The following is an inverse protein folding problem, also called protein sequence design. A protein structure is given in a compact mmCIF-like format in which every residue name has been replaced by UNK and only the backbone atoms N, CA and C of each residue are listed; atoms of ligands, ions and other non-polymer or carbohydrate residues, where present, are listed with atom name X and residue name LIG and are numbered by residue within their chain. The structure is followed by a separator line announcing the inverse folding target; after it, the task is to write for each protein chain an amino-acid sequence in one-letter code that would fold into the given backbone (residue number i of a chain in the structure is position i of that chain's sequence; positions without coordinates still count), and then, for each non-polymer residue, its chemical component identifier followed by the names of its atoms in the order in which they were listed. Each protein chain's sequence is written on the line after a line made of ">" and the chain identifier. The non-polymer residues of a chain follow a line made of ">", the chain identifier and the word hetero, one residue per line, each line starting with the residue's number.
data_IF_262043296850
#
_entry.id   IF_262043296850
#
_cell.length_a   1.000
_cell.length_b   1.000
_cell.length_c   1.000
_cell.angle_alpha   90.00
_cell.angle_beta   90.00
_cell.angle_gamma   90.00
#
_symmetry.space_group_name_H-M   'P 1'
#
loop_
_entity.id
_entity.type
_entity.pdbx_description
1 polymer ?
#
# COMPACT_ATOMS: atom_id res chain seq x y z
N UNK A 1 14.03 10.11 -1.28
CA UNK A 1 14.72 9.79 0.58
C UNK A 1 15.00 11.51 1.10
N UNK A 2 14.80 11.19 2.55
CA UNK A 2 15.32 12.74 2.80
C UNK A 2 16.94 12.46 3.06
N UNK A 3 17.46 13.99 3.18
CA UNK A 3 18.88 13.80 3.21
C UNK A 3 19.29 13.87 4.74
N UNK A 4 20.45 13.40 4.64
CA UNK A 4 20.75 13.09 6.08
C UNK A 4 21.11 14.24 6.91
N UNK A 5 20.91 15.80 6.37
CA UNK A 5 20.63 16.53 7.53
C UNK A 5 19.14 16.29 7.88
N UNK A 6 18.44 16.65 6.67
CA UNK A 6 16.67 16.82 7.37
C UNK A 6 16.77 15.53 8.33
N UNK A 7 16.77 14.02 7.92
CA UNK A 7 16.83 13.09 8.84
C UNK A 7 17.07 13.00 10.57
N UNK A 8 18.34 13.63 10.54
CA UNK A 8 19.26 13.95 12.31
C UNK A 8 18.57 15.11 12.12
N UNK A 9 17.56 16.44 11.98
CA UNK A 9 17.07 17.19 12.14
C UNK A 9 15.33 16.58 12.93
N UNK A 10 15.12 15.57 12.30
CA UNK A 10 13.64 15.06 11.99
C UNK A 10 13.96 14.00 14.19
N UNK A 11 15.16 13.52 13.83
CA UNK A 11 15.53 12.79 14.85
C UNK A 11 15.44 13.62 16.17
N UNK A 12 16.38 14.47 16.14
CA UNK A 12 16.59 15.65 17.06
C UNK A 12 15.47 16.14 17.93
N UNK A 13 14.21 15.97 16.62
CA UNK A 13 13.26 16.58 17.39
C UNK A 13 12.06 15.73 17.76
N UNK A 14 12.18 14.23 17.22
CA UNK A 14 11.51 13.03 17.50
C UNK A 14 10.09 12.97 16.96
N UNK A 15 10.90 13.75 15.28
CA UNK A 15 9.05 13.48 14.46
C UNK A 15 9.53 12.76 13.78
N UNK A 16 8.36 11.95 13.18
CA UNK A 16 7.84 10.96 12.00
C UNK A 16 7.53 11.36 11.28
N UNK A 17 7.29 10.29 10.04
CA UNK A 17 6.81 10.83 8.52
C UNK A 17 5.04 10.68 9.42
N UNK A 18 4.44 11.65 8.51
CA UNK A 18 3.02 11.43 8.78
C UNK A 18 2.41 12.10 10.14
N UNK A 19 3.61 12.43 10.98
CA UNK A 19 3.13 13.60 12.16
C UNK A 19 2.28 14.69 12.17
N UNK A 20 1.80 14.99 12.71
CA UNK A 20 1.05 16.90 12.14
C UNK A 20 1.67 17.55 13.47
N UNK A 21 2.62 18.53 12.49
CA UNK A 21 3.66 19.11 13.20
C UNK A 21 3.51 20.64 13.08
N UNK A 22 3.19 21.50 13.95
CA UNK A 22 3.65 22.98 14.07
C UNK A 22 4.70 23.87 13.67
N UNK A 23 5.13 24.53 12.64
CA UNK A 23 6.36 24.95 12.44
C UNK A 23 6.25 26.62 12.40
N UNK A 24 7.58 26.78 12.76
CA UNK A 24 7.18 28.30 12.96
C UNK A 24 8.69 28.90 12.18
N UNK A 25 8.78 28.94 10.84
CA UNK A 25 9.51 30.32 10.16
C UNK A 25 9.62 31.34 10.35
N UNK A 26 11.08 31.57 9.63
CA UNK A 26 11.11 33.12 9.59
C UNK A 26 9.79 33.91 9.55
N UNK A 27 9.03 34.01 8.66
CA UNK A 27 8.08 34.70 8.21
C UNK A 27 6.61 34.32 8.12
N UNK A 28 6.38 33.28 8.97
CA UNK A 28 4.88 32.33 9.05
C UNK A 28 5.15 31.48 10.13
N UNK A 29 3.51 30.87 10.44
CA UNK A 29 3.21 29.90 10.98
C UNK A 29 2.48 29.00 10.41
N UNK A 30 3.11 27.74 10.52
CA UNK A 30 2.40 26.43 9.74
C UNK A 30 1.91 25.60 10.06
N UNK A 31 0.99 25.01 10.12
CA UNK A 31 0.85 23.78 10.82
C UNK A 31 0.13 23.10 9.33
N UNK A 32 0.45 21.30 9.62
CA UNK A 32 0.26 20.90 8.88
C UNK A 32 0.33 18.90 9.26
N UNK A 33 0.51 17.85 8.02
CA UNK A 33 1.54 16.70 8.26
C UNK A 33 2.80 16.71 7.46
N UNK A 34 3.91 15.72 8.26
CA UNK A 34 5.07 15.54 7.35
C UNK A 34 4.37 14.54 6.25
N UNK A 35 4.91 14.84 5.00
CA UNK A 35 4.89 13.66 3.94
C UNK A 35 6.48 13.44 3.86
N UNK A 36 6.69 12.48 3.33
CA UNK A 36 7.59 11.97 2.63
C UNK A 36 8.18 12.60 1.62
N UNK A 37 8.92 13.03 1.03
CA UNK A 37 9.71 13.76 -0.08
C UNK A 37 9.92 13.50 -0.96
N UNK A 38 9.30 13.70 -2.20
CA UNK A 38 9.87 13.05 -3.80
C UNK A 38 11.40 13.25 -4.11
N UNK A 39 12.26 11.94 -4.74
CA UNK A 39 13.38 11.90 -4.60
C UNK A 39 14.23 13.12 -5.56
N UNK A 40 13.74 13.81 -6.19
CA UNK A 40 14.17 14.57 -7.30
C UNK A 40 14.03 16.08 -6.50
N UNK A 41 13.51 16.13 -5.77
CA UNK A 41 13.54 17.54 -5.04
C UNK A 41 15.02 17.92 -4.71
N UNK A 42 15.50 19.06 -4.33
CA UNK A 42 16.54 19.60 -3.10
C UNK A 42 16.42 18.93 -1.24
N UNK A 43 17.97 18.36 -1.24
CA UNK A 43 17.95 17.95 -0.07
C UNK A 43 17.52 18.15 1.13
N UNK A 44 17.50 19.79 1.27
CA UNK A 44 17.37 20.33 2.48
C UNK A 44 16.05 20.76 2.39
N UNK A 45 14.52 20.53 1.93
CA UNK A 45 13.44 20.46 2.21
C UNK A 45 12.86 19.37 2.91
N UNK A 46 11.92 20.43 3.84
CA UNK A 46 10.49 19.62 4.66
C UNK A 46 9.12 19.36 4.28
N UNK A 47 8.80 18.32 3.45
CA UNK A 47 7.26 18.63 2.74
C UNK A 47 6.07 18.41 3.65
N UNK A 48 4.89 19.63 3.60
CA UNK A 48 4.24 19.77 4.76
C UNK A 48 2.94 19.38 3.38
N UNK A 49 1.61 19.05 4.21
CA UNK A 49 0.13 18.88 3.60
C UNK A 49 -0.68 19.80 4.40
N UNK A 50 -1.04 20.72 4.47
CA UNK A 50 -1.93 21.74 4.76
C UNK A 50 -2.79 21.43 5.30
N UNK A 51 -3.94 22.09 6.09
CA UNK A 51 -4.68 21.85 6.36
C UNK A 51 -6.17 21.46 4.61
N UNK A 52 -5.97 22.45 4.25
CA UNK A 52 -6.75 22.86 2.87
C UNK A 52 -6.21 21.76 1.38
N UNK A 53 -5.38 21.24 1.96
CA UNK A 53 -4.85 20.03 1.10
C UNK A 53 -3.87 19.98 0.27
N UNK A 54 -3.41 21.08 0.47
CA UNK A 54 -2.03 21.82 -0.68
C UNK A 54 -0.72 21.23 0.63
N UNK A 55 0.15 20.89 -0.55
CA UNK A 55 1.73 20.17 -0.40
C UNK A 55 2.89 21.18 -0.45
N UNK A 56 3.10 21.83 0.28
CA UNK A 56 4.14 23.26 0.66
C UNK A 56 5.74 22.56 1.03
N UNK A 57 6.80 22.86 0.36
CA UNK A 57 8.03 22.68 0.80
C UNK A 57 8.73 23.37 1.54
N UNK A 58 9.33 23.76 2.60
CA UNK A 58 9.92 24.43 3.29
C UNK A 58 11.48 24.38 3.79
N UNK A 59 12.42 25.21 3.20
CA UNK A 59 13.70 24.46 3.42
C UNK A 59 14.04 24.73 4.97
N UNK A 60 14.92 23.93 5.42
CA UNK A 60 15.89 23.55 7.10
C UNK A 60 15.86 24.76 7.35
N UNK A 61 16.70 25.77 6.46
CA UNK A 61 16.63 26.96 6.90
C UNK A 61 16.45 27.99 7.15
N UNK A 62 15.14 28.10 6.72
CA UNK A 62 13.78 29.08 7.11
C UNK A 62 12.86 28.33 8.21
N UNK A 63 13.54 26.95 8.87
CA UNK A 63 12.85 26.79 10.19
C UNK A 63 13.36 27.19 11.74
N UNK A 64 12.43 28.18 12.54
CA UNK A 64 13.03 28.40 13.38
C UNK A 64 12.48 27.55 14.36
N UNK A 65 11.88 26.57 14.47
CA UNK A 65 11.27 25.64 15.52
C UNK A 65 10.17 24.70 15.05
N UNK A 66 9.96 23.58 15.24
CA UNK A 66 9.20 22.77 14.89
C UNK A 66 8.21 21.67 16.37
N UNK A 67 7.35 21.44 16.44
CA UNK A 67 6.64 21.03 17.42
C UNK A 67 5.61 20.11 16.50
N UNK A 68 5.81 18.80 17.60
CA UNK A 68 4.42 17.69 17.47
C UNK A 68 3.16 17.94 18.09
N UNK A 69 2.54 18.42 17.12
CA UNK A 69 0.98 18.28 17.90
C UNK A 69 0.27 17.07 17.73
N UNK A 70 0.22 15.90 17.07
CA UNK A 70 -0.39 15.01 16.77
C UNK A 70 0.70 13.66 16.32
N UNK A 71 1.07 13.09 17.07
CA UNK A 71 1.66 11.70 16.76
C UNK A 71 0.91 10.87 15.63
N UNK A 72 1.14 10.55 14.47
CA UNK A 72 0.48 9.65 13.40
C UNK A 72 0.05 7.95 14.03
N UNK A 73 -0.72 7.64 14.19
CA UNK A 73 -1.22 6.19 14.54
C UNK A 73 -0.39 5.30 13.67
N UNK A 74 0.24 4.44 14.27
CA UNK A 74 1.01 3.23 13.23
C UNK A 74 -0.08 2.55 12.25
N UNK A 75 -0.43 3.13 10.79
CA UNK A 75 -0.70 2.30 9.88
C UNK A 75 -0.81 0.79 10.55
N UNK A 76 -2.17 0.28 10.91
CA UNK A 76 -2.36 -0.95 11.33
C UNK A 76 -2.12 -1.66 10.84
N UNK A 77 -0.55 -2.36 10.27
CA UNK A 77 -0.18 -3.31 9.57
C UNK A 77 -1.08 -4.72 9.44
N UNK A 78 -2.43 -4.81 8.98
CA UNK A 78 -3.90 -5.78 8.25
C UNK A 78 -2.57 -6.58 8.03
N UNK A 79 -1.88 -7.69 8.95
CA UNK A 79 -2.12 -8.67 9.44
C UNK A 79 -2.96 -9.64 9.31
N UNK A 80 -3.95 -9.76 8.36
CA UNK A 80 -4.77 -10.42 8.16
C UNK A 80 -4.73 -11.78 7.50
N UNK A 81 -4.33 -13.03 8.76
CA UNK A 81 -4.71 -13.99 8.36
C UNK A 81 -5.75 -14.01 8.45
N UNK A 82 -7.02 -13.43 7.34
CA UNK A 82 -8.41 -13.54 7.20
C UNK A 82 -8.77 -14.75 7.60
N UNK A 83 -10.04 -14.78 8.20
CA UNK A 83 -10.73 -16.11 8.53
C UNK A 83 -11.22 -16.51 7.03
N UNK A 84 -10.78 -17.89 6.57
CA UNK A 84 -11.33 -18.10 5.40
C UNK A 84 -12.69 -18.56 5.89
N UNK A 85 -13.53 -18.25 5.17
CA UNK A 85 -15.03 -18.00 5.10
C UNK A 85 -15.78 -19.55 5.11
N UNK A 86 -16.60 -19.84 6.17
CA UNK A 86 -17.07 -20.94 6.10
C UNK A 86 -17.84 -21.97 5.05
N UNK A 87 -18.23 -20.65 3.76
CA UNK A 87 -19.14 -20.98 2.48
C UNK A 87 -18.06 -20.97 1.55
N UNK A 88 -19.18 -21.29 0.54
CA UNK A 88 -17.59 -21.70 -0.42
C UNK A 88 -17.17 -20.01 -1.05
N UNK A 89 -15.94 -19.54 -1.14
CA UNK A 89 -15.30 -18.80 -1.11
C UNK A 89 -14.37 -18.48 -2.71
N UNK A 90 -14.05 -17.20 -2.67
CA UNK A 90 -13.32 -17.16 -3.78
C UNK A 90 -12.19 -16.61 -3.06
N UNK A 91 -10.61 -16.94 -3.36
CA UNK A 91 -9.37 -16.20 -2.94
C UNK A 91 -9.32 -14.88 -3.55
N UNK A 92 -8.52 -14.22 -3.41
CA UNK A 92 -7.91 -12.86 -4.27
C UNK A 92 -6.71 -12.98 -3.52
N UNK A 93 -5.82 -12.72 -4.40
CA UNK A 93 -3.58 -12.99 -4.38
C UNK A 93 -3.72 -11.48 -5.03
N UNK A 94 -3.31 -10.91 -3.85
CA UNK A 94 -2.62 -9.67 -4.28
C UNK A 94 -1.19 -10.06 -3.93
N UNK A 95 -0.54 -9.16 -5.29
CA UNK A 95 0.74 -9.46 -5.93
C UNK A 95 1.35 -8.16 -6.29
N UNK A 96 0.12 -6.99 -6.37
CA UNK A 96 0.34 -5.56 -6.95
C UNK A 96 -0.78 -4.71 -7.65
N UNK A 97 -0.36 -4.11 -9.02
CA UNK A 97 -1.59 -3.53 -9.40
C UNK A 97 -2.04 -2.28 -9.01
N UNK A 98 -2.51 -1.71 -10.00
CA UNK A 98 -3.50 -0.66 -9.27
C UNK A 98 -5.42 -0.53 -8.80
N UNK A 99 -5.79 -1.45 -10.16
CA UNK A 99 -6.85 -2.35 -8.90
C UNK A 99 -7.12 -2.55 -7.41
N UNK A 100 -5.97 -2.93 -6.80
CA UNK A 100 -5.90 -2.99 -5.14
C UNK A 100 -5.62 -1.86 -4.58
N UNK A 101 -5.40 -0.49 -5.69
CA UNK A 101 -4.76 0.81 -5.05
C UNK A 101 -6.17 1.62 -4.43
N UNK A 102 -5.72 2.29 -3.25
CA UNK A 102 -6.39 3.28 -2.63
C UNK A 102 -6.14 4.68 -2.07
N UNK A 103 -5.97 5.95 -2.27
CA UNK A 103 -5.90 6.88 -1.80
C UNK A 103 -5.88 7.20 -0.08
N UNK A 104 -5.32 7.36 0.51
CA UNK A 104 -5.02 7.71 1.75
C UNK A 104 -4.87 9.53 1.47
N UNK A 105 -6.00 10.20 1.61
CA UNK A 105 -6.01 11.32 1.32
C UNK A 105 -5.60 11.88 2.38
N UNK A 106 -5.46 11.41 3.24
CA UNK A 106 -4.66 12.40 4.84
C UNK A 106 -3.37 12.73 4.36
N UNK A 107 -2.57 11.64 4.01
CA UNK A 107 -1.03 11.90 3.19
C UNK A 107 -0.71 12.02 1.57
N UNK A 108 -2.48 11.78 0.66
CA UNK A 108 -2.20 11.64 -0.40
C UNK A 108 -1.47 10.61 -1.34
N UNK A 109 -1.05 9.49 -0.18
CA UNK A 109 -0.11 8.26 -0.33
C UNK A 109 -1.59 7.57 -1.40
N UNK A 110 -1.08 6.17 -1.71
CA UNK A 110 -1.51 5.51 -2.81
C UNK A 110 -1.25 4.05 -2.18
N UNK A 111 -2.07 3.39 -1.85
CA UNK A 111 -1.46 2.18 -0.68
C UNK A 111 -1.87 0.70 -1.66
N UNK A 112 -1.56 -0.17 -2.43
CA UNK A 112 -2.10 -1.35 -3.06
C UNK A 112 -2.21 -2.23 -2.49
N UNK A 113 -3.26 -2.43 -1.53
CA UNK A 113 -3.90 -3.27 -0.62
C UNK A 113 -6.02 -3.08 -0.14
N UNK A 114 -6.62 -3.93 -0.45
CA UNK A 114 -7.73 -4.08 0.33
C UNK A 114 -8.20 -5.30 1.09
N UNK A 115 -8.86 -5.16 2.50
CA UNK A 115 -9.06 -6.04 3.21
C UNK A 115 -10.10 -6.70 2.78
N UNK A 116 -10.62 -7.97 2.30
CA UNK A 116 -12.28 -8.87 2.36
C UNK A 116 -13.06 -7.71 3.04
N UNK A 117 -12.86 -6.91 4.07
CA UNK A 117 -13.99 -5.89 4.76
C UNK A 117 -14.25 -4.75 3.54
N UNK A 118 -13.05 -4.24 3.46
CA UNK A 118 -13.15 -3.07 2.44
C UNK A 118 -13.75 -3.55 0.56
N UNK A 119 -13.32 -4.65 0.40
CA UNK A 119 -14.11 -4.75 -1.14
C UNK A 119 -15.63 -4.98 -0.83
N UNK A 120 -15.89 -5.60 0.36
CA UNK A 120 -17.51 -5.72 0.86
C UNK A 120 -17.91 -4.25 1.25
N UNK A 121 -17.07 -3.29 1.52
CA UNK A 121 -17.73 -2.15 1.45
C UNK A 121 -17.90 -1.52 0.26
N UNK A 122 -17.30 -1.30 -0.49
CA UNK A 122 -16.61 -0.75 -1.52
C UNK A 122 -18.00 -1.81 -2.76
N UNK A 123 -17.71 -3.19 -3.00
CA UNK A 123 -19.16 -3.61 -3.68
C UNK A 123 -19.89 -4.62 -2.34
N UNK A 124 -20.99 -3.96 -2.07
CA UNK A 124 -21.53 -4.90 -1.17
C UNK A 124 -22.47 -5.80 -1.75
N UNK A 125 -22.92 -6.23 -2.92
CA UNK A 125 -23.36 -6.80 -3.83
C UNK A 125 -22.66 -8.28 -3.88
N UNK A 126 -21.00 -7.80 -3.83
CA UNK A 126 -20.62 -9.61 -3.56
C UNK A 126 -20.74 -10.34 -2.31
N UNK A 127 -21.35 -9.61 -1.33
CA UNK A 127 -22.20 -10.82 -0.11
C UNK A 127 -22.89 -11.87 -0.41
N UNK A 128 -23.86 -11.40 -1.80
CA UNK A 128 -24.69 -12.79 -2.39
C UNK A 128 -24.02 -13.37 -3.06
N UNK A 129 -22.83 -13.45 -3.43
CA UNK A 129 -21.84 -14.29 -3.74
C UNK A 129 -21.02 -15.12 -3.39
N UNK A 130 -20.62 -15.11 -2.09
CA UNK A 130 -19.78 -16.21 -1.40
C UNK A 130 -18.72 -15.47 -0.29
N UNK A 131 -18.06 -16.00 0.22
CA UNK A 131 -17.05 -15.63 0.97
C UNK A 131 -15.73 -14.93 0.14
N UNK A 132 -15.40 -14.03 0.49
CA UNK A 132 -13.75 -13.70 0.46
C UNK A 132 -12.56 -13.69 0.70
N UNK A 133 -11.77 -14.72 0.58
CA UNK A 133 -10.16 -14.87 1.28
C UNK A 133 -9.57 -14.03 0.73
N UNK A 134 -9.27 -12.71 1.37
CA UNK A 134 -7.60 -12.01 0.53
C UNK A 134 -6.22 -13.13 1.50
N UNK A 135 -5.64 -12.46 0.37
CA UNK A 135 -3.76 -13.43 1.02
C UNK A 135 -3.09 -12.22 -0.08
N UNK A 136 -2.21 -11.29 0.93
CA UNK A 136 -1.14 -10.57 0.35
C UNK A 136 0.24 -11.25 0.34
N UNK A 137 0.13 -11.60 -1.22
CA UNK A 137 1.77 -12.35 -1.71
C UNK A 137 2.98 -11.15 -1.81
N UNK A 138 2.29 -9.88 -1.95
CA UNK A 138 3.37 -8.78 -2.45
C UNK A 138 3.23 -7.49 -3.13
N UNK A 139 3.58 -6.41 -2.90
CA UNK A 139 3.55 -4.97 -4.39
C UNK A 139 4.30 -5.03 -4.57
N UNK A 140 4.41 -5.58 -5.68
CA UNK A 140 5.68 -5.91 -7.08
C UNK A 140 5.05 -5.00 -8.12
N UNK A 141 6.23 -4.47 -9.15
CA UNK A 141 5.57 -4.09 -10.05
C UNK A 141 6.15 -5.06 -11.08
N UNK A 142 4.92 -5.27 -11.92
CA UNK A 142 4.53 -5.84 -13.31
C UNK A 142 6.44 -6.03 -13.62
N UNK A 143 6.72 -5.04 -14.57
CA UNK A 143 7.98 -4.92 -15.03
C UNK A 143 9.15 -5.26 -14.10
N UNK A 144 9.04 -6.32 -13.17
CA UNK A 144 9.65 -6.52 -12.45
C UNK A 144 9.60 -7.85 -11.56
N UNK A 145 9.06 -8.69 -12.42
CA UNK A 145 8.15 -9.72 -11.96
C UNK A 145 9.33 -10.76 -12.78
N UNK A 146 9.62 -11.55 -12.39
CA UNK A 146 10.42 -12.53 -12.34
C UNK A 146 9.73 -14.21 -12.34
N UNK A 147 10.89 -15.49 -12.53
CA UNK A 147 10.12 -16.60 -12.42
C UNK A 147 9.93 -17.12 -10.96
N UNK A 148 10.47 -16.55 -10.06
CA UNK A 148 10.30 -16.55 -8.12
C UNK A 148 9.43 -16.13 -7.97
N UNK A 149 8.55 -15.49 -8.85
CA UNK A 149 7.47 -14.26 -8.45
C UNK A 149 5.98 -15.23 -8.83
N UNK A 150 6.48 -15.96 -10.24
CA UNK A 150 5.49 -16.84 -10.91
C UNK A 150 5.63 -18.38 -10.05
N UNK A 151 6.55 -18.73 -9.49
CA UNK A 151 6.56 -19.65 -8.52
C UNK A 151 5.62 -19.60 -7.34
N UNK A 152 6.33 -18.09 -6.91
CA UNK A 152 5.44 -17.90 -5.21
C UNK A 152 3.47 -17.64 -5.66
N UNK A 153 3.40 -17.04 -6.76
CA UNK A 153 1.54 -16.95 -7.37
C UNK A 153 1.30 -18.67 -7.80
N UNK A 154 2.10 -19.71 -8.19
CA UNK A 154 1.45 -21.12 -8.26
C UNK A 154 1.49 -21.91 -7.07
N UNK A 155 2.53 -21.99 -6.43
CA UNK A 155 2.10 -22.34 -4.55
C UNK A 155 0.92 -21.72 -3.90
N UNK A 156 0.50 -20.56 -3.92
CA UNK A 156 -0.36 -19.80 -3.35
C UNK A 156 -1.79 -20.13 -4.00
N UNK A 157 -1.79 -20.22 -5.29
CA UNK A 157 -2.90 -20.61 -6.01
C UNK A 157 -3.30 -22.39 -5.50
N UNK A 158 -1.88 -23.26 -5.75
CA UNK A 158 -2.66 -24.28 -4.93
C UNK A 158 -2.74 -24.62 -3.45
N UNK A 159 -2.12 -23.98 -2.91
CA UNK A 159 -2.57 -23.75 -1.15
C UNK A 159 -3.92 -23.47 -1.43
N UNK A 160 -4.47 -22.39 -1.66
CA UNK A 160 -6.16 -21.89 -1.73
C UNK A 160 -6.78 -23.00 -2.58
N UNK A 161 -6.48 -23.67 -3.14
CA UNK A 161 -7.47 -24.78 -4.14
C UNK A 161 -7.42 -25.80 -2.72
N UNK A 162 -6.44 -26.38 -2.20
CA UNK A 162 -6.09 -26.83 -0.86
C UNK A 162 -7.46 -26.65 0.15
N UNK A 163 -7.51 -25.30 0.42
CA UNK A 163 -8.38 -24.66 1.69
C UNK A 163 -9.87 -24.84 1.07
N UNK A 164 -9.97 -25.32 0.24
CA UNK A 164 -11.49 -25.37 -0.44
C UNK A 164 -12.05 -24.08 -1.54
N UNK A 165 -11.05 -23.22 -1.35
CA UNK A 165 -11.49 -22.01 -2.67
C UNK A 165 -12.22 -22.74 -3.76
N UNK A 166 -13.09 -22.30 -4.55
CA UNK A 166 -13.91 -22.13 -5.69
C UNK A 166 -13.28 -21.46 -6.99
N UNK A 167 -12.12 -20.13 -6.76
CA UNK A 167 -11.64 -20.03 -7.74
C UNK A 167 -10.91 -18.87 -7.23
N UNK A 168 -9.74 -19.04 -8.15
CA UNK A 168 -8.35 -17.73 -7.62
C UNK A 168 -8.74 -16.37 -8.54
N UNK A 169 -8.63 -15.03 -7.79
CA UNK A 169 -7.90 -13.87 -8.80
C UNK A 169 -6.99 -13.53 -8.33
N UNK A 170 -6.42 -13.35 -8.85
CA UNK A 170 -4.59 -12.65 -9.10
C UNK A 170 -5.00 -11.25 -9.77
N UNK A 171 -4.62 -10.32 -8.79
CA UNK A 171 -4.53 -8.98 -8.77
C UNK A 171 -3.09 -8.72 -9.63
N UNK A 172 -2.84 -7.97 -10.09
CA UNK A 172 -1.10 -8.25 -11.01
C UNK A 172 -1.44 -6.58 -12.13
N UNK A 173 0.29 -6.31 -11.96
CA UNK A 173 0.13 -4.82 -12.77
C UNK A 173 0.21 -5.36 -14.41
N UNK A 174 -0.40 -4.48 -15.34
CA UNK A 174 -0.43 -4.40 -16.81
C UNK A 174 -0.02 -4.90 -17.66
N UNK A 175 1.55 -4.49 -17.29
CA UNK A 175 2.41 -4.19 -18.44
C UNK A 175 3.59 -5.83 -18.57
N UNK A 176 3.20 -6.63 -18.09
CA UNK A 176 3.56 -8.30 -17.81
C UNK A 176 2.47 -9.14 -17.65
N UNK A 177 1.27 -8.48 -17.57
CA UNK A 177 0.16 -9.59 -17.13
C UNK A 177 -0.36 -10.87 -18.03
N UNK A 178 0.22 -10.62 -19.48
CA UNK A 178 0.00 -11.49 -20.05
C UNK A 178 1.13 -12.55 -20.44
N UNK A 179 2.47 -12.59 -20.12
CA UNK A 179 3.49 -13.41 -19.69
C UNK A 179 3.13 -14.07 -18.67
N UNK A 180 2.91 -13.60 -17.84
CA UNK A 180 2.40 -14.27 -15.86
C UNK A 180 1.43 -15.49 -16.44
N UNK A 181 0.34 -14.30 -17.13
CA UNK A 181 -0.84 -15.47 -17.46
C UNK A 181 -0.07 -16.76 -18.10
N UNK A 182 0.37 -16.63 -19.35
CA UNK A 182 1.32 -17.57 -19.91
C UNK A 182 2.22 -18.96 -18.84
N UNK A 183 2.78 -18.28 -18.31
CA UNK A 183 3.94 -18.59 -17.47
C UNK A 183 3.06 -19.45 -16.32
N UNK A 184 1.84 -19.18 -16.05
CA UNK A 184 1.07 -19.86 -15.07
C UNK A 184 0.32 -20.75 -15.37
N UNK A 185 -0.55 -20.39 -16.71
CA UNK A 185 -1.19 -21.63 -17.69
C UNK A 185 -0.22 -23.05 -17.65
N UNK A 186 1.25 -22.50 -18.03
CA UNK A 186 1.83 -24.24 -17.47
C UNK A 186 2.70 -24.36 -16.25
N UNK A 187 2.21 -23.50 -15.51
CA UNK A 187 3.11 -24.42 -14.18
C UNK A 187 1.71 -24.55 -13.23
N UNK A 188 0.60 -24.23 -13.91
CA UNK A 188 -0.83 -24.67 -13.18
C UNK A 188 -1.57 -25.59 -14.24
N UNK A 189 -0.77 -27.27 -13.96
CA UNK A 189 -1.83 -28.16 -14.83
C UNK A 189 -2.87 -28.50 -14.14
N UNK A 190 -3.95 -29.07 -15.10
CA UNK A 190 -5.19 -29.84 -14.08
C UNK A 190 -5.59 -29.07 -12.79
N UNK A 191 -5.88 -27.65 -12.91
CA UNK A 191 -6.71 -26.79 -12.26
C UNK A 191 -7.98 -26.93 -11.90
N UNK A 192 -8.65 -27.65 -10.96
CA UNK A 192 -10.10 -28.09 -10.89
C UNK A 192 -10.89 -26.56 -10.87
N UNK A 193 -10.61 -25.67 -11.29
CA UNK A 193 -10.97 -24.44 -10.55
C UNK A 193 -10.70 -23.18 -11.51
N UNK A 194 -11.87 -22.42 -11.69
CA UNK A 194 -10.91 -20.77 -11.94
C UNK A 194 -10.17 -20.10 -11.54
N UNK A 195 -8.90 -19.73 -12.60
CA UNK A 195 -7.86 -18.69 -12.03
C UNK A 195 -7.65 -17.59 -12.39
#
# INVERSE_FOLDING_TARGET
>A
MYSRKVLKFLEKNKIRLNDKAKIITLDDEIEGILLNRPDYLEDDTLIIKLSNGYNIGINLRNIKSIKVISKTKPVKTINSKDKIPKKPFISILHTGGTIASKVDYRTGGVVSRFSPDELIKMFPDLKNYGGIHSVFLGNMFSDDMRFSHYKKMAEAVKAEISKGSKGVIITHGTDTLGYTSAALSFMLENVPIPV
#
